data_IF_130377454673
#
_entry.id   IF_130377454673
#
_cell.length_a   1.000
_cell.length_b   1.000
_cell.length_c   1.000
_cell.angle_alpha   90.00
_cell.angle_beta   90.00
_cell.angle_gamma   90.00
#
_symmetry.space_group_name_H-M   'P 1'
#
loop_
_entity.id
_entity.type
_entity.pdbx_description
1 polymer ?
#
# COMPACT_ATOMS: atom_id res chain seq x y z
N UNK A 1 8.31 -10.89 15.37
CA UNK A 1 9.05 -9.49 14.68
C UNK A 1 8.70 -9.40 13.55
N UNK A 2 8.77 -10.20 12.41
CA UNK A 2 8.63 -9.46 11.11
C UNK A 2 7.09 -8.80 10.80
N UNK A 3 6.09 -9.41 11.36
CA UNK A 3 4.57 -9.12 11.43
C UNK A 3 4.33 -7.19 11.53
N UNK A 4 4.57 -6.63 12.71
CA UNK A 4 4.12 -5.34 13.03
C UNK A 4 5.04 -4.17 12.20
N UNK A 5 6.54 -4.80 11.45
CA UNK A 5 6.91 -3.70 10.80
C UNK A 5 6.22 -3.84 9.57
N UNK A 6 5.78 -5.30 9.24
CA UNK A 6 4.85 -5.10 7.82
C UNK A 6 4.10 -4.31 7.78
N UNK A 7 2.87 -4.28 8.98
CA UNK A 7 1.76 -3.45 9.08
C UNK A 7 2.07 -2.31 9.16
N UNK A 8 3.02 -1.54 9.91
CA UNK A 8 3.57 -0.39 9.99
C UNK A 8 3.93 0.42 8.40
N UNK A 9 5.13 -0.58 7.29
CA UNK A 9 4.65 0.07 6.03
C UNK A 9 4.15 -0.23 5.01
N UNK A 10 2.73 -1.01 5.29
CA UNK A 10 1.63 -1.25 5.10
C UNK A 10 0.72 0.08 5.49
N UNK A 11 0.42 0.24 6.46
CA UNK A 11 -0.36 1.91 6.99
C UNK A 11 0.58 3.26 6.25
N UNK A 12 1.95 2.93 6.28
CA UNK A 12 2.25 4.09 5.53
C UNK A 12 2.10 4.49 3.88
N UNK A 13 2.36 3.02 3.05
CA UNK A 13 1.72 3.08 1.91
C UNK A 13 0.44 3.57 0.94
N UNK A 14 -0.47 3.10 2.31
CA UNK A 14 -1.84 3.49 2.17
C UNK A 14 -1.85 4.26 2.11
N UNK A 15 -1.08 5.46 3.63
CA UNK A 15 -1.51 7.19 3.33
C UNK A 15 -0.64 7.60 2.73
N UNK A 16 0.32 7.28 2.05
CA UNK A 16 1.08 7.67 0.83
C UNK A 16 0.04 7.97 -0.84
N UNK A 17 -0.31 6.82 -0.65
CA UNK A 17 -1.46 6.43 -2.22
C UNK A 17 -2.93 7.16 -1.67
N UNK A 18 -3.22 7.33 -0.76
CA UNK A 18 -4.53 8.46 0.11
C UNK A 18 -4.07 10.26 -0.43
N UNK A 19 -2.93 10.32 -0.54
CA UNK A 19 -2.27 11.92 -0.83
C UNK A 19 -2.55 12.17 -2.11
N UNK A 20 -2.76 13.59 -2.19
CA UNK A 20 -3.06 13.82 -3.47
C UNK A 20 -2.49 15.60 -3.56
N UNK A 21 -1.40 15.66 -3.57
CA UNK A 21 -0.32 16.62 -3.47
C UNK A 21 0.16 16.90 -4.82
N UNK A 22 -0.24 17.82 -5.64
CA UNK A 22 0.68 18.31 -6.88
C UNK A 22 1.87 17.69 -6.96
N UNK A 23 2.74 16.55 -7.81
CA UNK A 23 3.85 15.92 -7.99
C UNK A 23 4.22 16.49 -9.77
N UNK A 24 5.55 16.56 -9.74
CA UNK A 24 6.47 16.94 -11.10
C UNK A 24 6.12 15.25 -11.47
N UNK A 25 6.43 14.55 -10.97
CA UNK A 25 6.41 13.11 -11.41
C UNK A 25 5.16 12.63 -10.99
N UNK A 26 4.75 11.24 -12.13
CA UNK A 26 3.57 10.46 -12.16
C UNK A 26 4.31 9.09 -11.56
N UNK A 27 3.87 8.41 -10.77
CA UNK A 27 4.09 6.74 -10.27
C UNK A 27 3.09 6.44 -11.05
N UNK A 28 3.71 5.05 -11.80
CA UNK A 28 2.86 4.29 -11.87
C UNK A 28 2.76 2.47 -11.51
N UNK A 29 2.13 2.19 -10.78
CA UNK A 29 1.96 0.66 -9.90
C UNK A 29 0.94 0.15 -11.46
N UNK A 30 1.54 -1.60 -11.01
CA UNK A 30 0.54 -2.20 -11.77
C UNK A 30 -0.81 -2.37 -10.80
N UNK A 31 -1.78 -2.63 -11.83
CA UNK A 31 -3.37 -3.45 -11.57
C UNK A 31 -2.93 -4.70 -10.50
N UNK A 32 -2.32 -5.62 -10.99
CA UNK A 32 -2.06 -6.63 -10.06
C UNK A 32 -1.56 -6.59 -9.03
N UNK A 33 -0.51 -5.99 -8.92
CA UNK A 33 0.54 -5.81 -7.60
C UNK A 33 -1.07 -4.90 -7.08
N UNK A 34 -1.48 -3.92 -7.15
CA UNK A 34 -2.28 -3.24 -6.16
C UNK A 34 -3.16 -3.93 -5.61
N UNK A 35 -4.06 -5.29 -6.10
CA UNK A 35 -4.66 -5.94 -5.69
C UNK A 35 -4.05 -6.76 -5.39
N UNK A 36 -3.02 -7.53 -5.17
CA UNK A 36 -2.78 -8.20 -4.16
C UNK A 36 -2.43 -7.41 -2.91
N UNK A 37 -1.37 -6.48 -3.03
CA UNK A 37 -1.89 -5.70 -1.89
C UNK A 37 -2.77 -5.14 -1.10
N UNK A 38 -4.07 -4.63 -1.43
CA UNK A 38 -5.15 -4.70 -0.69
C UNK A 38 -5.81 -6.12 -0.55
N UNK A 39 -5.64 -7.26 -1.36
CA UNK A 39 -6.42 -8.63 -0.73
C UNK A 39 -5.44 -9.58 0.14
N UNK A 40 -3.96 -9.35 -0.14
CA UNK A 40 -3.29 -9.82 0.70
C UNK A 40 -3.02 -9.68 2.41
N UNK A 41 -3.68 -8.77 2.80
CA UNK A 41 -3.88 -7.73 4.28
C UNK A 41 -5.26 -7.96 4.71
N UNK A 42 -6.51 -8.44 4.11
CA UNK A 42 -7.08 -9.34 5.10
C UNK A 42 -6.66 -10.29 6.13
N UNK A 43 -6.77 -10.65 7.08
CA UNK A 43 -6.47 -11.72 8.06
C UNK A 43 -7.80 -12.85 7.14
N UNK A 44 -8.08 -13.69 6.70
CA UNK A 44 -9.22 -14.32 6.93
C UNK A 44 -9.76 -14.64 8.13
N UNK A 45 -11.21 -14.85 8.20
CA UNK A 45 -11.87 -15.15 9.16
C UNK A 45 -11.08 -15.45 10.15
#
# INVERSE_FOLDING_TARGET
KSSEEAVRERQQVVALAAMREPSLLRFYVSREWLNKFNTFAEPGP
#
